data_IF_812521191709
#
_entry.id   IF_812521191709
#
_cell.length_a   1.000
_cell.length_b   1.000
_cell.length_c   1.000
_cell.angle_alpha   90.00
_cell.angle_beta   90.00
_cell.angle_gamma   90.00
#
_symmetry.space_group_name_H-M   'P 1'
#
loop_
_entity.id
_entity.type
_entity.pdbx_description
1 polymer ?
#
# COMPACT_ATOMS: atom_id res chain seq x y z
N UNK A 1 0.88 -4.70 -11.52
CA UNK A 1 -0.16 -5.65 -11.09
C UNK A 1 1.05 -6.91 -10.08
N UNK A 2 0.22 -7.36 -8.72
CA UNK A 2 1.41 -7.92 -8.08
C UNK A 2 1.39 -9.61 -8.64
N UNK A 3 2.55 -10.34 -8.66
CA UNK A 3 3.45 -11.63 -8.49
C UNK A 3 3.03 -11.99 -7.90
N UNK A 4 1.87 -13.24 -7.63
CA UNK A 4 1.68 -14.31 -6.35
C UNK A 4 1.37 -15.61 -6.99
N UNK A 5 1.38 -15.91 -8.14
CA UNK A 5 0.64 -16.81 -8.61
C UNK A 5 1.63 -18.41 -8.13
N UNK A 6 2.35 -18.33 -7.55
CA UNK A 6 3.71 -19.27 -6.66
C UNK A 6 2.40 -19.58 -5.05
N UNK A 7 1.99 -18.46 -4.53
CA UNK A 7 1.07 -19.02 -3.66
C UNK A 7 -0.34 -19.29 -3.87
N UNK A 8 -0.67 -19.81 -5.09
CA UNK A 8 -2.29 -20.32 -5.68
C UNK A 8 -2.75 -21.61 -4.73
N UNK A 9 -3.89 -21.18 -4.25
CA UNK A 9 -4.38 -22.31 -2.97
C UNK A 9 -3.85 -21.62 -1.57
N UNK A 10 -3.18 -20.71 -1.44
CA UNK A 10 -2.81 -20.91 0.13
C UNK A 10 -3.59 -19.23 0.29
N UNK A 11 -4.04 -19.29 1.67
CA UNK A 11 -4.25 -17.80 2.52
C UNK A 11 -3.13 -16.31 2.10
N UNK A 12 -1.87 -17.16 1.62
CA UNK A 12 -1.25 -15.49 1.13
C UNK A 12 -2.03 -15.29 0.14
N UNK A 13 -2.10 -16.07 -0.77
CA UNK A 13 -2.68 -15.52 -2.25
C UNK A 13 -3.82 -14.81 -2.00
N UNK A 14 -4.96 -15.21 -1.09
CA UNK A 14 -6.16 -15.29 -0.87
C UNK A 14 -6.40 -13.23 -0.51
N UNK A 15 -5.08 -13.05 0.67
CA UNK A 15 -5.05 -11.71 0.99
C UNK A 15 -4.51 -10.76 0.11
N UNK A 16 -3.38 -11.18 -0.48
CA UNK A 16 -2.22 -10.95 -1.74
C UNK A 16 -3.19 -10.10 -3.01
N UNK A 17 -3.97 -10.91 -3.18
CA UNK A 17 -4.82 -10.79 -4.81
C UNK A 17 -5.59 -10.24 -4.28
N UNK A 18 -6.73 -10.18 -2.88
CA UNK A 18 -8.01 -9.54 -2.58
C UNK A 18 -7.47 -7.79 -2.08
N UNK A 19 -5.77 -7.72 -1.88
CA UNK A 19 -5.11 -6.01 -1.72
C UNK A 19 -5.20 -5.90 -2.46
N UNK A 20 -4.45 -6.55 -3.91
CA UNK A 20 -4.34 -6.05 -5.12
C UNK A 20 -5.33 -5.36 -6.10
N UNK A 21 -6.41 -6.62 -5.61
CA UNK A 21 -8.27 -5.92 -6.14
C UNK A 21 -8.23 -4.45 -5.44
N UNK A 22 -8.30 -4.84 -3.99
CA UNK A 22 -8.23 -3.33 -3.31
C UNK A 22 -7.73 -1.99 -3.91
N UNK A 23 -6.35 -2.05 -4.11
CA UNK A 23 -5.38 -1.36 -4.67
C UNK A 23 -5.69 -0.72 -5.94
N UNK A 24 -6.45 -1.51 -6.87
CA UNK A 24 -6.43 -0.98 -8.29
C UNK A 24 -8.14 -0.47 -8.59
N UNK A 25 -8.67 -0.82 -7.67
CA UNK A 25 -10.30 0.18 -7.42
C UNK A 25 -10.16 1.38 -6.86
N UNK A 26 -9.30 1.74 -5.57
CA UNK A 26 -8.16 2.46 -5.32
C UNK A 26 -7.99 3.94 -6.16
N UNK A 27 -7.05 3.35 -7.37
CA UNK A 27 -6.60 3.65 -8.19
C UNK A 27 -7.53 4.30 -9.38
N UNK A 28 -8.77 3.20 -9.60
CA UNK A 28 -9.77 3.48 -10.28
C UNK A 28 -10.43 4.81 -9.85
N UNK A 29 -11.07 4.51 -8.70
CA UNK A 29 -12.09 5.33 -8.27
C UNK A 29 -11.30 7.37 -8.15
N UNK A 30 -9.72 6.90 -7.95
CA UNK A 30 -8.87 8.22 -7.53
C UNK A 30 -8.96 9.15 -9.13
N UNK A 31 -9.29 8.20 -10.35
CA UNK A 31 -8.48 8.49 -11.47
C UNK A 31 -9.81 9.30 -11.95
N UNK A 32 -11.49 8.58 -11.69
CA UNK A 32 -12.28 9.71 -11.88
C UNK A 32 -12.41 10.57 -11.51
N UNK A 33 -12.88 11.00 -9.77
CA UNK A 33 -12.36 11.89 -9.00
C UNK A 33 -11.33 12.92 -9.37
N UNK A 34 -10.19 12.46 -9.84
CA UNK A 34 -9.41 13.54 -10.54
C UNK A 34 -10.24 14.04 -11.93
N UNK A 35 -10.33 13.42 -12.89
CA UNK A 35 -11.29 13.79 -14.09
C UNK A 35 -12.32 14.84 -14.03
N UNK A 36 -13.21 14.99 -12.37
CA UNK A 36 -14.18 15.96 -12.16
C UNK A 36 -14.47 16.77 -11.14
N UNK A 37 -13.13 16.67 -10.91
CA UNK A 37 -12.71 17.97 -9.54
C UNK A 37 -11.06 18.77 -9.82
N UNK A 38 -11.12 19.69 -9.79
CA UNK A 38 -10.04 20.96 -9.97
C UNK A 38 -8.87 20.25 -9.13
N UNK A 39 -9.33 19.36 -8.36
CA UNK A 39 -8.03 18.89 -7.33
C UNK A 39 -7.09 18.29 -7.86
N UNK A 40 -5.53 18.92 -8.16
CA UNK A 40 -4.75 17.78 -8.22
C UNK A 40 -3.31 18.08 -7.96
N UNK A 41 -2.28 17.03 -7.33
CA UNK A 41 -1.12 17.12 -7.06
C UNK A 41 -0.27 17.70 -7.96
N UNK A 42 0.58 18.54 -7.66
CA UNK A 42 1.85 19.03 -8.46
C UNK A 42 2.70 17.44 -8.78
N UNK A 43 3.26 17.60 -9.78
CA UNK A 43 3.66 16.59 -10.33
C UNK A 43 5.19 16.27 -9.29
N UNK A 44 4.91 14.46 -9.26
CA UNK A 44 6.49 14.16 -8.34
C UNK A 44 5.99 15.11 -6.67
N UNK A 45 4.69 15.42 -6.08
CA UNK A 45 4.38 15.71 -4.85
C UNK A 45 4.22 14.49 -3.79
N UNK A 46 5.36 14.44 -2.83
CA UNK A 46 5.23 12.84 -2.04
C UNK A 46 5.29 14.08 -0.57
N UNK A 47 4.92 15.26 -0.83
CA UNK A 47 5.03 16.01 0.88
C UNK A 47 4.12 15.25 2.05
N UNK A 48 3.56 14.00 1.54
CA UNK A 48 2.52 12.91 2.60
C UNK A 48 4.24 12.51 3.15
N UNK A 49 5.07 11.50 2.20
CA UNK A 49 5.69 10.85 2.67
C UNK A 49 6.95 11.45 3.21
N UNK A 50 7.29 13.02 3.75
CA UNK A 50 8.53 13.43 4.18
C UNK A 50 8.96 12.69 5.57
N UNK A 51 7.86 13.00 6.47
CA UNK A 51 7.98 13.56 7.81
C UNK A 51 6.86 11.83 8.30
N UNK A 52 6.56 10.98 7.81
CA UNK A 52 5.61 10.11 7.53
C UNK A 52 6.01 8.35 7.72
N UNK A 53 5.71 7.51 8.88
CA UNK A 53 5.33 6.46 8.24
C UNK A 53 4.58 5.78 8.79
N UNK A 54 3.88 4.75 7.56
CA UNK A 54 2.27 3.84 7.98
C UNK A 54 2.77 3.20 9.43
N UNK A 55 1.40 3.19 9.45
CA UNK A 55 1.44 1.42 10.82
C UNK A 55 0.17 0.72 9.82
N UNK A 56 0.51 -0.05 9.29
CA UNK A 56 0.36 -1.18 8.45
C UNK A 56 0.05 -2.14 9.11
N UNK A 57 -1.14 -2.84 8.72
CA UNK A 57 -1.78 -4.53 8.90
C UNK A 57 -0.71 -5.25 8.33
N UNK A 58 -1.01 -6.49 8.72
CA UNK A 58 -0.10 -7.74 8.52
C UNK A 58 -0.21 -7.66 6.59
N UNK A 59 -1.48 -7.55 6.46
CA UNK A 59 -2.30 -7.81 5.25
C UNK A 59 -1.48 -7.23 4.20
N UNK A 60 -1.23 -5.54 4.50
CA UNK A 60 -0.63 -4.65 4.01
C UNK A 60 0.79 -5.04 4.03
N UNK A 61 1.74 -5.94 5.05
CA UNK A 61 3.22 -6.00 4.95
C UNK A 61 3.32 -7.34 4.09
N UNK A 62 2.29 -8.51 4.56
CA UNK A 62 2.54 -9.38 3.08
C UNK A 62 2.30 -8.73 1.70
N UNK A 63 1.98 -8.42 1.05
CA UNK A 63 1.27 -7.57 0.12
C UNK A 63 2.86 -7.01 -0.40
N UNK A 64 3.16 -6.17 0.41
CA UNK A 64 4.88 -5.66 0.26
C UNK A 64 5.71 -6.23 0.15
N UNK A 65 5.74 -7.31 0.90
CA UNK A 65 6.93 -8.28 0.88
C UNK A 65 6.88 -9.09 -0.34
N UNK A 66 5.86 -9.79 -0.57
CA UNK A 66 5.68 -10.39 -2.40
C UNK A 66 5.76 -9.32 -2.98
N UNK A 67 5.76 -8.20 -3.56
CA UNK A 67 6.05 -7.04 -4.09
C UNK A 67 7.46 -7.24 -4.28
N UNK A 68 8.33 -6.82 -3.25
CA UNK A 68 9.57 -6.74 -3.05
C UNK A 68 10.14 -7.99 -3.51
N UNK A 69 9.92 -8.78 -3.13
CA UNK A 69 10.67 -10.19 -3.28
C UNK A 69 10.63 -10.30 -5.32
N UNK A 70 9.50 -10.15 -5.82
CA UNK A 70 9.68 -9.88 -7.04
C UNK A 70 10.21 -8.64 -7.77
N UNK A 71 10.45 -7.50 -7.32
CA UNK A 71 10.20 -6.05 -8.06
C UNK A 71 11.57 -6.20 -7.53
N UNK A 72 12.34 -6.04 -6.39
CA UNK A 72 13.26 -5.37 -5.72
C UNK A 72 14.72 -6.53 -4.79
N UNK A 73 14.15 -7.93 -5.19
CA UNK A 73 14.88 -9.14 -4.68
C UNK A 73 16.26 -8.59 -3.87
N UNK A 74 17.18 -8.07 -3.93
CA UNK A 74 18.10 -7.98 -3.41
C UNK A 74 17.56 -7.06 -1.94
N UNK A 75 16.96 -6.27 -2.24
CA UNK A 75 17.00 -5.03 -1.38
C UNK A 75 15.40 -5.85 -0.45
N UNK A 76 15.14 -6.70 -0.82
CA UNK A 76 14.00 -7.77 0.13
C UNK A 76 15.16 -8.43 1.19
N UNK A 77 16.11 -9.29 0.39
CA UNK A 77 16.82 -10.07 1.25
C UNK A 77 18.07 -9.37 2.07
N UNK A 78 18.08 -8.07 1.59
CA UNK A 78 19.22 -6.91 2.52
C UNK A 78 18.30 -6.76 3.83
N UNK A 79 17.06 -6.68 3.43
CA UNK A 79 16.11 -6.44 5.25
C UNK A 79 16.49 -7.19 5.93
N UNK A 80 16.20 -8.77 5.12
CA UNK A 80 16.07 -9.54 6.28
C UNK A 80 17.60 -10.17 7.14
N UNK A 81 18.62 -9.86 6.41
CA UNK A 81 19.78 -9.71 6.75
C UNK A 81 20.32 -8.53 7.64
N UNK A 82 19.06 -7.39 7.99
CA UNK A 82 19.89 -6.07 8.78
C UNK A 82 20.82 -5.31 8.11
N UNK A 83 20.99 -5.53 6.77
CA UNK A 83 22.01 -5.20 6.28
C UNK A 83 21.66 -3.96 5.05
N UNK A 84 19.89 -3.61 5.01
CA UNK A 84 19.46 -2.65 4.85
C UNK A 84 19.78 -1.32 5.30
N UNK A 85 19.95 -0.42 3.99
CA UNK A 85 20.36 0.87 4.48
C UNK A 85 18.61 2.02 3.98
N UNK A 86 18.33 3.03 4.81
CA UNK A 86 17.46 3.65 4.26
C UNK A 86 18.21 5.15 3.40
N UNK A 87 17.36 5.03 2.43
CA UNK A 87 17.97 6.21 1.14
C UNK A 87 17.86 7.32 2.24
N UNK A 88 17.12 7.81 2.97
CA UNK A 88 17.10 9.47 3.97
C UNK A 88 17.62 9.41 5.05
N UNK A 89 18.78 10.46 5.04
CA UNK A 89 20.29 10.87 5.98
C UNK A 89 19.35 10.46 7.53
N UNK A 90 18.26 10.73 7.66
CA UNK A 90 17.38 10.69 9.15
C UNK A 90 16.64 9.54 9.07
N UNK A 91 16.80 8.47 9.36
CA UNK A 91 16.28 7.13 9.03
C UNK A 91 14.78 6.79 10.17
N UNK A 92 15.26 7.68 11.66
CA UNK A 92 13.88 8.18 12.33
C UNK A 92 12.89 8.77 12.48
N UNK A 93 12.70 9.59 11.44
CA UNK A 93 12.05 10.73 11.17
C UNK A 93 11.07 10.63 10.09
N UNK A 94 10.62 9.01 9.60
CA UNK A 94 9.85 8.59 8.55
C UNK A 94 10.22 7.62 8.07
N UNK A 95 9.41 7.09 7.15
CA UNK A 95 9.31 6.36 6.35
C UNK A 95 11.07 5.84 5.90
N UNK A 96 11.51 4.27 6.32
CA UNK A 96 12.56 3.41 5.73
C UNK A 96 12.61 3.90 4.13
N UNK A 97 11.80 3.86 3.64
CA UNK A 97 12.06 3.85 2.14
C UNK A 97 12.02 4.96 1.29
N UNK A 98 11.68 6.49 1.78
CA UNK A 98 11.98 7.77 1.17
C UNK A 98 12.62 8.03 0.66
N UNK A 99 13.01 8.44 -0.25
CA UNK A 99 13.71 8.89 -1.45
C UNK A 99 13.70 10.12 -2.09
N UNK A 100 13.93 11.16 -1.60
CA UNK A 100 14.07 12.66 -1.85
C UNK A 100 14.60 12.48 -3.88
N UNK A 101 15.31 11.32 -4.37
CA UNK A 101 16.08 11.50 -5.38
C UNK A 101 14.77 10.89 -5.96
N UNK A 102 14.10 10.46 -6.37
CA UNK A 102 13.05 9.79 -6.93
C UNK A 102 11.82 10.51 -7.24
N UNK A 103 11.36 10.06 -8.18
CA UNK A 103 10.25 11.23 -8.99
C UNK A 103 8.65 11.28 -7.47
N UNK A 104 8.65 10.02 -7.33
CA UNK A 104 7.31 10.11 -6.07
C UNK A 104 8.04 9.88 -4.73
N UNK A 105 9.25 9.95 -4.52
CA UNK A 105 9.40 10.26 -3.19
C UNK A 105 9.70 9.04 -2.20
N UNK A 106 9.37 7.96 -3.13
CA UNK A 106 9.14 6.57 -2.70
C UNK A 106 9.88 5.46 -3.13
N UNK A 107 10.54 4.45 -2.71
CA UNK A 107 11.56 3.47 -3.37
C UNK A 107 11.33 2.19 -3.78
N UNK A 108 9.33 2.35 -2.93
CA UNK A 108 8.27 0.94 -3.15
C UNK A 108 7.25 1.74 -3.27
N UNK A 109 7.14 2.78 -4.34
CA UNK A 109 6.10 3.34 -4.90
C UNK A 109 5.18 2.24 -5.09
N UNK A 110 5.26 1.12 -6.45
CA UNK A 110 4.62 0.26 -6.83
C UNK A 110 4.10 -0.13 -5.65
N UNK A 111 4.36 -1.29 -4.62
CA UNK A 111 4.06 -1.70 -3.47
C UNK A 111 3.65 -0.75 -2.31
N UNK A 112 3.59 0.39 -2.54
CA UNK A 112 3.08 1.52 -1.59
C UNK A 112 1.60 0.66 -0.76
N UNK A 113 1.96 1.03 0.93
CA UNK A 113 1.10 0.50 2.23
C UNK A 113 -0.55 1.45 1.48
N UNK A 114 -1.89 0.89 2.11
CA UNK A 114 -2.62 1.51 1.82
C UNK A 114 -3.04 2.72 2.58
N UNK A 115 -2.68 3.42 3.33
CA UNK A 115 -2.70 4.72 3.64
C UNK A 115 -2.21 5.66 2.72
N UNK A 116 -0.60 5.14 2.21
CA UNK A 116 -0.12 5.93 1.49
C UNK A 116 -0.68 6.25 -0.22
N UNK A 117 -1.43 5.68 -0.78
CA UNK A 117 -2.65 5.42 -1.48
C UNK A 117 -3.68 6.32 -1.34
N UNK A 118 -4.21 6.57 0.03
CA UNK A 118 -5.25 7.42 -0.03
C UNK A 118 -5.27 8.93 0.03
N UNK A 119 -3.61 9.60 0.59
CA UNK A 119 -3.67 10.68 0.54
C UNK A 119 -3.96 11.54 -0.82
N UNK A 120 -4.60 12.25 -0.10
CA UNK A 120 -4.60 13.35 -1.40
C UNK A 120 -6.40 13.78 -1.98
N UNK A 121 -6.60 12.46 -1.96
CA UNK A 121 -8.01 12.10 -3.42
C UNK A 121 -9.26 11.34 -2.55
N UNK A 122 -8.78 11.07 -0.63
CA UNK A 122 -9.87 9.81 -0.44
C UNK A 122 -10.37 10.82 0.53
N UNK A 123 -12.02 10.88 0.70
CA UNK A 123 -12.45 11.44 1.69
C UNK A 123 -13.18 10.21 2.67
N UNK A 124 -13.71 10.66 3.96
CA UNK A 124 -14.19 9.97 5.07
C UNK A 124 -15.69 10.10 5.44
N UNK A 125 -16.16 9.18 6.09
CA UNK A 125 -17.67 9.31 6.52
C UNK A 125 -17.20 10.04 7.55
N UNK A 126 -18.53 10.77 8.27
CA UNK A 126 -18.93 11.23 9.43
C UNK A 126 -19.59 10.53 10.40
N UNK A 127 -19.44 11.03 11.45
CA UNK A 127 -20.55 10.17 12.46
C UNK A 127 -22.07 9.83 12.08
N UNK A 128 -22.16 11.01 11.21
CA UNK A 128 -23.74 10.70 10.59
C UNK A 128 -23.34 10.10 9.40
N UNK A 129 -22.42 9.20 9.12
CA UNK A 129 -22.25 8.06 7.92
C UNK A 129 -22.10 8.85 6.48
N UNK A 130 -22.02 10.13 6.66
CA UNK A 130 -22.21 11.52 5.26
C UNK A 130 -20.66 11.48 4.66
N UNK A 131 -20.71 11.02 3.71
CA UNK A 131 -19.33 11.25 2.86
C UNK A 131 -18.63 12.71 3.15
N UNK A 132 -17.79 13.00 3.51
CA UNK A 132 -16.70 14.45 3.60
C UNK A 132 -15.32 14.55 3.03
N UNK A 133 -14.99 15.48 2.59
CA UNK A 133 -13.55 15.79 2.13
C UNK A 133 -13.07 17.02 1.89
N UNK A 134 -11.82 16.90 2.53
CA UNK A 134 -10.74 18.11 2.25
C UNK A 134 -9.80 18.14 1.46
N UNK A 135 -9.23 19.03 0.95
CA UNK A 135 -8.20 19.02 0.10
C UNK A 135 -6.82 18.90 0.74
N UNK A 136 -5.98 18.29 0.19
CA UNK A 136 -4.55 18.51 0.68
C UNK A 136 -3.86 19.83 0.85
N UNK A 137 -3.45 20.31 2.01
CA UNK A 137 -3.14 21.42 2.33
C UNK A 137 -1.91 22.11 1.50
N UNK A 138 -1.01 21.52 0.85
CA UNK A 138 -0.25 21.47 0.00
C UNK A 138 -0.72 21.70 -1.80
N UNK A 139 -1.81 21.37 -1.58
CA UNK A 139 -2.23 20.98 -3.45
C UNK A 139 -1.97 23.01 -3.86
N UNK A 140 -1.85 23.06 -4.99
CA UNK A 140 -1.19 24.00 -5.69
C UNK A 140 -2.70 24.54 -6.22
N UNK A 141 -3.55 25.55 -5.34
CA UNK A 141 -4.91 25.79 -6.05
C UNK A 141 -4.11 27.49 -5.81
N UNK A 142 -4.81 28.04 -7.55
CA UNK A 142 -4.34 29.54 -7.10
C UNK A 142 -5.23 30.08 -6.46
N UNK A 143 -4.73 31.32 -6.26
CA UNK A 143 -5.31 32.48 -5.83
C UNK A 143 -6.50 33.09 -6.12
N UNK A 144 -6.08 33.09 -7.87
CA UNK A 144 -7.23 33.28 -8.73
C UNK A 144 -8.43 32.58 -8.77
N UNK A 145 -8.18 31.15 -8.09
CA UNK A 145 -9.74 30.23 -8.28
C UNK A 145 -9.80 30.97 -7.36
N UNK A 146 -10.21 31.42 -6.27
CA UNK A 146 -10.63 31.60 -4.91
C UNK A 146 -10.01 30.40 -4.10
N UNK A 147 -8.45 29.89 -4.07
CA UNK A 147 -8.09 28.98 -3.34
C UNK A 147 -7.77 28.68 -2.09
N UNK A 148 -7.93 29.90 -1.17
CA UNK A 148 -8.81 30.04 0.73
C UNK A 148 -9.97 29.01 0.81
N UNK A 149 -11.04 29.74 -0.54
CA UNK A 149 -12.62 28.97 0.07
C UNK A 149 -12.45 27.87 -1.17
N UNK A 150 -11.09 26.96 -1.48
CA UNK A 150 -11.36 25.80 -2.43
C UNK A 150 -11.05 24.74 -1.23
N UNK A 151 -9.78 25.66 -0.21
CA UNK A 151 -9.74 24.47 1.09
C UNK A 151 -10.13 24.25 1.82
N UNK A 152 -11.68 24.65 2.11
CA UNK A 152 -12.73 24.28 2.92
C UNK A 152 -12.84 22.39 3.05
N UNK A 153 -13.52 22.09 4.02
CA UNK A 153 -13.79 20.88 3.87
C UNK A 153 -15.65 20.73 3.73
N UNK A 154 -15.64 19.98 2.38
CA UNK A 154 -16.96 19.57 1.61
C UNK A 154 -17.59 18.51 2.42
N UNK A 155 -18.92 19.02 2.44
CA UNK A 155 -20.22 17.85 2.58
C UNK A 155 -20.64 16.83 1.33
N UNK A 156 -21.08 15.66 1.55
CA UNK A 156 -21.00 15.02 0.09
C UNK A 156 -22.30 15.60 -0.87
N UNK A 157 -23.19 16.83 -0.10
CA UNK A 157 -24.23 17.22 -1.40
C UNK A 157 -23.46 18.65 -1.51
N UNK A 158 -22.13 19.35 -1.00
CA UNK A 158 -21.68 20.32 -1.97
C UNK A 158 -20.78 19.85 -3.12
N UNK A 159 -20.43 18.28 -2.61
CA UNK A 159 -18.99 17.54 -3.36
C UNK A 159 -19.90 17.30 -4.85
N UNK A 160 -21.68 16.75 -4.46
CA UNK A 160 -22.10 16.28 -5.65
C UNK A 160 -22.78 17.55 -6.51
N UNK A 161 -22.97 18.30 -5.87
CA UNK A 161 -23.39 19.81 -6.44
C UNK A 161 -22.39 20.29 -7.51
N UNK A 162 -21.09 19.93 -7.15
CA UNK A 162 -19.84 21.15 -7.90
C UNK A 162 -19.21 20.20 -8.76
N UNK A 163 -19.27 18.81 -8.50
CA UNK A 163 -18.27 17.70 -9.63
C UNK A 163 -19.08 17.12 -9.35
N UNK A 164 -20.22 16.77 -9.69
CA UNK A 164 -21.42 15.70 -9.62
C UNK A 164 -20.76 14.23 -9.00
N UNK A 165 -19.54 13.76 -7.90
CA UNK A 165 -19.31 12.88 -7.62
C UNK A 165 -18.84 13.20 -6.30
N UNK A 166 -18.46 12.04 -5.43
CA UNK A 166 -18.04 11.80 -4.10
C UNK A 166 -16.14 11.21 -4.74
N UNK A 167 -15.29 11.42 -4.00
CA UNK A 167 -14.25 11.12 -3.97
C UNK A 167 -14.35 9.01 -3.05
N UNK A 168 -13.17 8.24 -3.24
CA UNK A 168 -13.05 6.90 -2.55
C UNK A 168 -13.47 7.61 -1.18
N UNK A 169 -13.84 6.79 -0.22
CA UNK A 169 -13.85 6.89 1.09
C UNK A 169 -13.01 6.12 1.85
N UNK A 170 -12.44 6.68 2.91
CA UNK A 170 -11.18 5.81 3.48
C UNK A 170 -11.44 4.88 4.61
N UNK A 171 -12.71 5.33 5.53
CA UNK A 171 -13.99 3.81 6.10
C UNK A 171 -14.07 3.16 5.18
N UNK A 172 -14.59 3.23 4.04
CA UNK A 172 -14.97 2.05 3.35
C UNK A 172 -14.18 1.00 2.64
N UNK A 173 -13.07 1.87 2.63
CA UNK A 173 -11.80 1.34 2.14
C UNK A 173 -11.39 0.11 3.18
N UNK A 174 -10.72 1.03 4.52
CA UNK A 174 -9.95 0.63 5.35
C UNK A 174 -10.89 -0.74 5.91
N UNK A 175 -12.53 -0.65 6.03
CA UNK A 175 -13.39 -1.77 6.09
C UNK A 175 -13.55 -3.24 5.51
N UNK A 176 -13.09 -2.70 3.75
CA UNK A 176 -12.58 -3.99 2.95
C UNK A 176 -11.21 -4.71 3.31
N UNK A 177 -10.35 -3.69 4.01
CA UNK A 177 -9.07 -4.15 3.89
C UNK A 177 -9.09 -5.02 5.14
N UNK A 178 -9.06 -4.64 5.94
CA UNK A 178 -9.40 -5.56 7.49
C UNK A 178 -10.54 -6.53 7.25
N UNK A 179 -11.79 -6.69 6.15
CA UNK A 179 -12.08 -7.97 5.74
C UNK A 179 -11.31 -9.02 5.34
N UNK A 180 -10.16 -8.66 4.69
CA UNK A 180 -9.09 -9.97 4.18
C UNK A 180 -8.60 -10.65 4.79
N UNK A 181 -8.35 -10.24 6.54
CA UNK A 181 -8.19 -10.98 7.51
C UNK A 181 -8.76 -10.86 9.20
N UNK A 182 -9.66 -11.64 8.65
CA UNK A 182 -10.39 -11.36 9.93
C UNK A 182 -10.30 -12.32 11.40
N UNK A 183 -9.07 -13.01 10.91
CA UNK A 183 -8.50 -14.02 12.17
C UNK A 183 -7.19 -13.50 12.61
N UNK A 184 -6.67 -12.31 11.82
CA UNK A 184 -5.72 -10.91 12.62
C UNK A 184 -6.12 -10.20 13.48
N UNK A 185 -5.37 -9.79 14.52
CA UNK A 185 -6.12 -8.91 15.10
C UNK A 185 -5.92 -7.82 14.45
N UNK A 186 -6.89 -6.27 14.60
CA UNK A 186 -6.68 -5.18 13.82
C UNK A 186 -5.88 -4.48 14.95
N UNK A 187 -4.74 -4.67 14.44
CA UNK A 187 -3.15 -4.06 15.28
C UNK A 187 -2.57 -4.06 13.89
N UNK A 188 -1.79 -2.49 14.00
CA UNK A 188 -1.43 -1.97 13.00
C UNK A 188 -0.10 -1.83 13.53
N UNK A 189 1.04 -1.99 12.44
CA UNK A 189 2.52 -1.98 13.49
C UNK A 189 3.45 -0.83 12.56
N UNK A 190 4.65 -0.34 13.04
CA UNK A 190 5.11 0.65 12.38
C UNK A 190 5.97 -0.45 11.34
N UNK A 191 5.69 0.46 9.52
CA UNK A 191 6.50 -0.49 8.68
C UNK A 191 7.83 -1.36 8.82
N UNK A 192 8.85 -0.72 9.45
CA UNK A 192 10.10 -1.37 9.71
C UNK A 192 9.85 -2.34 10.89
N UNK A 193 9.12 -2.30 11.25
CA UNK A 193 8.89 -3.68 12.39
C UNK A 193 7.67 -4.46 11.69
N UNK A 194 6.86 -4.23 10.93
CA UNK A 194 5.65 -5.48 10.44
C UNK A 194 6.47 -6.15 8.82
N UNK A 195 7.09 -4.74 8.10
CA UNK A 195 8.27 -5.45 6.64
C UNK A 195 8.73 -6.94 6.98
N UNK A 196 9.95 -6.84 7.95
CA UNK A 196 11.01 -7.73 8.30
C UNK A 196 9.90 -9.29 8.24
N UNK A 197 9.15 -9.21 9.23
CA UNK A 197 8.52 -10.51 9.76
C UNK A 197 7.95 -10.65 8.67
N UNK A 198 7.13 -9.92 7.96
CA UNK A 198 6.23 -10.50 6.80
C UNK A 198 7.30 -11.25 5.70
N UNK A 199 8.55 -10.43 5.00
CA UNK A 199 9.55 -11.31 4.37
C UNK A 199 9.79 -12.22 4.78
N UNK A 200 9.88 -12.70 6.67
CA UNK A 200 10.62 -13.79 6.93
C UNK A 200 9.51 -14.82 6.22
N UNK A 201 8.27 -14.53 6.77
CA UNK A 201 7.06 -15.41 6.59
C UNK A 201 7.13 -16.01 5.57
N UNK A 202 6.79 -15.01 4.04
CA UNK A 202 7.05 -15.34 2.99
C UNK A 202 7.93 -16.07 1.91
N UNK A 203 9.43 -15.87 2.75
CA UNK A 203 10.31 -16.83 2.24
C UNK A 203 10.60 -17.69 2.86
N UNK A 204 10.43 -18.15 4.17
CA UNK A 204 9.93 -19.59 4.13
C UNK A 204 8.76 -20.35 3.85
N UNK A 205 7.37 -19.69 2.99
CA UNK A 205 6.18 -20.02 2.74
C UNK A 205 7.04 -20.64 1.42
N UNK A 206 7.78 -19.66 0.62
CA UNK A 206 8.27 -20.37 -0.68
C UNK A 206 9.04 -21.39 -0.82
N UNK A 207 9.98 -21.27 0.42
CA UNK A 207 11.00 -22.82 0.63
C UNK A 207 9.97 -24.03 0.98
N UNK A 208 8.87 -23.94 1.22
CA UNK A 208 8.07 -24.87 1.19
C UNK A 208 7.46 -25.77 0.35
N UNK A 209 6.79 -24.47 -0.73
CA UNK A 209 6.10 -24.63 -1.89
C UNK A 209 7.32 -25.01 -2.93
N UNK A 210 8.68 -24.10 -2.68
CA UNK A 210 9.53 -24.73 -3.65
C UNK A 210 10.46 -26.41 -3.64
N UNK A 211 9.44 -27.15 -2.42
CA UNK A 211 10.67 -28.37 -2.22
C UNK A 211 10.26 -29.69 -3.26
N UNK A 212 11.16 -30.22 -3.80
CA UNK A 212 11.75 -30.98 -4.76
C UNK A 212 10.34 -31.80 -4.19
N UNK A 213 9.56 -32.64 -4.83
CA UNK A 213 8.33 -33.55 -4.56
C UNK A 213 9.43 -34.77 -3.78
N UNK A 214 8.57 -35.47 -2.85
CA UNK A 214 9.20 -36.63 -1.94
C UNK A 214 9.74 -37.72 -3.30
N UNK A 215 11.42 -38.05 -2.28
CA UNK A 215 11.61 -38.71 -3.76
C UNK A 215 10.67 -40.37 -3.33
N UNK A 216 10.92 -41.19 -4.78
CA UNK A 216 9.71 -41.57 -5.25
C UNK A 216 10.22 -43.34 -4.27
N UNK A 217 9.61 -44.01 -3.45
CA UNK A 217 10.51 -44.97 -2.52
C UNK A 217 10.38 -46.21 -3.73
N UNK A 218 9.96 -45.71 -4.32
CA UNK A 218 10.34 -47.15 -5.87
C UNK A 218 11.31 -46.78 -6.96
N UNK A 219 11.83 -45.79 -6.81
CA UNK A 219 12.92 -45.64 -7.60
C UNK A 219 13.97 -46.29 -7.41
N UNK A 220 14.73 -46.98 -8.25
CA UNK A 220 16.12 -47.87 -8.03
C UNK A 220 16.81 -47.48 -7.45
N UNK A 221 17.21 -47.69 -5.72
CA UNK A 221 18.31 -47.12 -5.38
C UNK A 221 20.05 -47.43 -6.18
N UNK A 222 20.85 -46.69 -6.42
CA UNK A 222 21.79 -46.90 -7.57
C UNK A 222 22.68 -48.11 -6.60
N UNK A 223 22.85 -49.39 -7.19
CA UNK A 223 23.47 -50.29 -6.85
C UNK A 223 25.29 -49.70 -6.66
N UNK A 224 25.38 -49.73 -4.71
CA UNK A 224 26.69 -49.25 -4.86
C UNK A 224 28.18 -50.56 -5.57
N UNK A 225 28.53 -49.65 -6.37
CA UNK A 225 29.54 -49.87 -7.13
C UNK A 225 30.87 -50.00 -5.89
#
# INVERSE_FOLDING_TARGET
>A
MIEADVFEGTRIWEIVNGLDAVYAEIDSQQREWKKVSPFSCADGCGQCCVDFEPDVLESEALYLAVWMLHHQRERAFSILEDAFRSPRSDPERGCMFFDPATPYHCTVYGGRNLICRLFGYTGDRGKDGLARWKPCKFLPLEARDGGASLRKQYSAAELLERFGAVPPQMTDISGRVVALSPESPDFRRPLREALPEALRKIVMVLRFLESPPEPNPEAPQPRAS
#
